data_IF_454253975826
#
_entry.id   IF_454253975826
#
_cell.length_a   1.000
_cell.length_b   1.000
_cell.length_c   1.000
_cell.angle_alpha   90.00
_cell.angle_beta   90.00
_cell.angle_gamma   90.00
#
_symmetry.space_group_name_H-M   'P 1'
#
loop_
_entity.id
_entity.type
_entity.pdbx_description
1 polymer ?
2 non-polymer ?
3 non-polymer ?
4 non-polymer ?
5 non-polymer ?
6 non-polymer ?
7 water ?
#
# COMPACT_ATOMS: atom_id res chain seq x y z
N UNK A 2 23.17 -3.04 -5.71
CA UNK A 2 22.28 -2.58 -4.67
C UNK A 2 23.03 -2.54 -3.33
N UNK A 3 23.38 -1.34 -2.87
CA UNK A 3 24.03 -1.18 -1.57
C UNK A 3 23.20 -1.74 -0.42
N UNK A 5 21.43 -4.29 -0.62
CA UNK A 5 21.51 -5.74 -0.77
C UNK A 5 22.76 -6.32 -0.14
N UNK A 6 23.78 -5.50 0.10
CA UNK A 6 25.03 -5.97 0.67
C UNK A 6 25.20 -5.51 2.10
N UNK A 7 24.25 -4.75 2.63
CA UNK A 7 24.34 -4.30 4.01
C UNK A 7 23.90 -5.42 4.95
N UNK A 8 24.80 -5.85 5.83
CA UNK A 8 24.46 -6.92 6.75
C UNK A 8 23.53 -6.40 7.84
N UNK A 9 22.61 -7.26 8.27
CA UNK A 9 21.59 -6.83 9.22
C UNK A 9 22.21 -6.31 10.50
N UNK A 10 23.35 -6.88 10.91
CA UNK A 10 23.98 -6.42 12.14
C UNK A 10 24.81 -5.16 11.96
N UNK A 11 25.01 -4.68 10.72
CA UNK A 11 25.71 -3.42 10.51
C UNK A 11 24.76 -2.25 10.40
N UNK A 12 23.46 -2.48 10.48
CA UNK A 12 22.51 -1.39 10.32
C UNK A 12 22.71 -0.28 11.35
N UNK A 13 22.87 -0.56 12.65
CA UNK A 13 23.06 0.54 13.60
C UNK A 13 24.25 1.41 13.24
N UNK A 14 25.37 0.80 12.86
CA UNK A 14 26.54 1.59 12.48
C UNK A 14 26.25 2.41 11.23
N UNK A 15 25.47 1.84 10.30
CA UNK A 15 25.12 2.55 9.08
C UNK A 15 24.26 3.77 9.40
N UNK A 16 23.27 3.58 10.28
CA UNK A 16 22.39 4.68 10.66
C UNK A 16 23.20 5.79 11.33
N UNK A 17 24.07 5.42 12.27
CA UNK A 17 24.89 6.43 12.92
C UNK A 17 25.70 7.23 11.91
N UNK A 18 26.34 6.54 10.95
CA UNK A 18 27.15 7.28 9.96
C UNK A 18 26.28 8.16 9.07
N UNK A 19 25.11 7.65 8.64
CA UNK A 19 24.30 8.43 7.74
C UNK A 19 23.62 9.59 8.47
N UNK A 20 23.16 9.39 9.71
CA UNK A 20 22.54 10.50 10.45
C UNK A 20 23.52 11.66 10.65
N UNK A 21 24.79 11.35 10.97
CA UNK A 21 25.82 12.38 11.06
C UNK A 21 25.90 13.18 9.77
N UNK A 22 25.95 12.47 8.64
CA UNK A 22 26.07 13.12 7.35
C UNK A 22 24.85 14.02 7.07
N UNK A 23 23.65 13.54 7.42
CA UNK A 23 22.42 14.30 7.13
C UNK A 23 22.30 15.52 8.04
N UNK A 24 22.65 15.37 9.32
CA UNK A 24 22.64 16.55 10.20
C UNK A 24 23.73 17.53 9.81
N UNK A 25 24.83 17.06 9.23
CA UNK A 25 25.90 17.96 8.79
C UNK A 25 25.54 18.68 7.50
N UNK A 26 24.73 18.06 6.62
CA UNK A 26 24.25 18.74 5.42
C UNK A 26 23.03 19.63 5.70
N UNK A 27 22.31 19.40 6.79
CA UNK A 27 21.12 20.17 7.12
C UNK A 27 21.29 20.63 8.56
N UNK A 28 22.22 21.55 8.80
CA UNK A 28 22.52 21.91 10.19
C UNK A 28 21.33 22.53 10.91
N UNK A 29 20.39 23.12 10.18
CA UNK A 29 19.18 23.63 10.80
C UNK A 29 18.05 22.59 10.82
N UNK A 30 18.41 21.31 10.99
CA UNK A 30 17.41 20.24 11.00
C UNK A 30 16.27 20.52 11.99
N UNK A 31 16.55 21.22 13.09
CA UNK A 31 15.47 21.47 14.05
C UNK A 31 14.46 22.51 13.54
N UNK A 32 14.97 23.61 13.00
CA UNK A 32 14.10 24.68 12.53
C UNK A 32 13.29 24.23 11.31
N UNK A 33 13.90 23.44 10.44
CA UNK A 33 13.20 22.87 9.30
C UNK A 33 12.09 21.91 9.76
N UNK A 34 12.41 21.04 10.72
CA UNK A 34 11.41 20.15 11.29
C UNK A 34 10.22 20.93 11.85
N UNK A 35 10.50 22.01 12.61
CA UNK A 35 9.39 22.78 13.20
C UNK A 35 8.53 23.44 12.13
N UNK A 36 9.15 23.92 11.04
CA UNK A 36 8.39 24.44 9.91
C UNK A 36 7.51 23.36 9.29
N UNK A 37 8.06 22.17 9.08
CA UNK A 37 7.26 21.07 8.53
C UNK A 37 6.17 20.67 9.50
N UNK A 38 6.48 20.69 10.80
CA UNK A 38 5.50 20.32 11.81
C UNK A 38 4.29 21.26 11.77
N UNK A 39 4.53 22.55 11.56
CA UNK A 39 3.43 23.51 11.47
C UNK A 39 2.54 23.22 10.27
N UNK A 40 3.14 22.95 9.12
CA UNK A 40 2.39 22.51 7.93
C UNK A 40 1.57 21.24 8.20
N UNK A 41 2.18 20.25 8.85
CA UNK A 41 1.44 19.03 9.24
C UNK A 41 0.28 19.39 10.17
N UNK A 42 0.53 20.27 11.15
CA UNK A 42 -0.51 20.57 12.13
C UNK A 42 -1.73 21.21 11.48
N UNK A 43 -1.51 22.07 10.49
CA UNK A 43 -2.66 22.64 9.80
C UNK A 43 -3.48 21.57 9.09
N UNK A 44 -2.82 20.58 8.47
CA UNK A 44 -3.56 19.51 7.82
C UNK A 44 -4.29 18.65 8.84
N UNK A 45 -3.63 18.38 9.97
CA UNK A 45 -4.26 17.63 11.05
C UNK A 45 -5.54 18.30 11.52
N UNK A 47 -7.48 20.38 9.95
CA UNK A 47 -8.52 20.29 8.93
C UNK A 47 -9.15 18.91 8.92
N UNK A 48 -8.34 17.86 8.99
CA UNK A 48 -8.86 16.50 9.03
C UNK A 48 -9.76 16.31 10.26
N UNK A 49 -9.33 16.82 11.43
CA UNK A 49 -10.16 16.64 12.62
C UNK A 49 -11.45 17.44 12.50
N UNK A 50 -11.38 18.62 11.91
CA UNK A 50 -12.61 19.40 11.75
C UNK A 50 -13.56 18.68 10.79
N UNK A 51 -13.03 18.09 9.71
CA UNK A 51 -13.87 17.31 8.78
C UNK A 51 -14.61 16.24 9.52
N UNK A 52 -13.86 15.43 10.28
CA UNK A 52 -14.45 14.35 11.07
C UNK A 52 -15.51 14.89 12.03
N UNK A 53 -15.22 16.02 12.71
CA UNK A 53 -16.19 16.58 13.65
C UNK A 53 -17.47 17.03 12.97
N UNK A 54 -17.39 17.38 11.68
CA UNK A 54 -18.55 17.80 10.90
C UNK A 54 -19.30 16.61 10.30
N UNK A 55 -18.85 15.39 10.56
CA UNK A 55 -19.45 14.25 9.90
C UNK A 55 -19.01 14.03 8.47
N UNK A 56 -17.93 14.67 8.03
CA UNK A 56 -17.42 14.51 6.67
C UNK A 56 -16.19 13.61 6.72
N UNK A 57 -16.11 12.73 5.78
CA UNK A 57 -14.91 11.94 5.82
C UNK A 57 -13.78 12.68 5.09
N UNK A 58 -12.56 12.70 5.63
CA UNK A 58 -11.48 13.46 4.99
C UNK A 58 -10.89 12.80 3.75
N UNK A 59 -11.26 11.57 3.46
CA UNK A 59 -10.77 10.86 2.27
C UNK A 59 -11.65 11.29 1.10
N UNK A 60 -11.10 11.89 0.04
CA UNK A 60 -11.94 12.31 -1.09
C UNK A 60 -12.69 11.11 -1.67
N UNK A 61 -13.87 11.37 -2.22
CA UNK A 61 -14.63 10.31 -2.86
C UNK A 61 -14.98 10.76 -4.26
N UNK A 62 -14.84 9.83 -5.22
CA UNK A 62 -15.19 10.07 -6.61
C UNK A 62 -16.03 8.89 -7.08
N UNK A 63 -16.88 9.12 -8.07
CA UNK A 63 -17.58 8.03 -8.77
C UNK A 63 -16.77 7.61 -9.98
N UNK A 64 -16.64 6.30 -10.18
CA UNK A 64 -15.92 5.78 -11.33
C UNK A 64 -16.50 6.34 -12.64
N UNK A 65 -17.83 6.48 -12.70
CA UNK A 65 -18.47 7.03 -13.89
C UNK A 65 -17.94 8.43 -14.19
N UNK A 66 -17.64 9.21 -13.15
CA UNK A 66 -17.16 10.57 -13.39
C UNK A 66 -15.73 10.55 -13.89
N UNK A 67 -14.90 9.61 -13.39
CA UNK A 67 -13.57 9.42 -13.97
C UNK A 67 -13.68 9.00 -15.44
N UNK A 68 -14.47 7.96 -15.71
CA UNK A 68 -14.59 7.45 -17.08
C UNK A 68 -15.12 8.52 -18.03
N UNK A 69 -16.06 9.33 -17.56
CA UNK A 69 -16.66 10.34 -18.43
C UNK A 69 -15.88 11.66 -18.42
N UNK A 70 -14.74 11.72 -17.75
CA UNK A 70 -13.92 12.93 -17.80
C UNK A 70 -14.45 14.12 -17.02
N UNK A 71 -15.21 13.89 -15.95
CA UNK A 71 -15.87 14.97 -15.22
C UNK A 71 -15.11 15.44 -13.98
N UNK A 72 -13.96 14.84 -13.66
CA UNK A 72 -13.32 15.18 -12.39
C UNK A 72 -12.71 16.58 -12.49
N UNK A 73 -12.98 17.41 -11.47
CA UNK A 73 -12.48 18.78 -11.48
C UNK A 73 -11.02 18.87 -11.04
N UNK A 74 -10.39 19.99 -11.36
CA UNK A 74 -9.02 20.24 -10.89
C UNK A 74 -8.97 20.35 -9.38
N UNK A 75 -10.03 20.89 -8.75
CA UNK A 75 -10.08 20.97 -7.30
C UNK A 75 -10.14 19.59 -6.66
N UNK A 76 -10.93 18.68 -7.25
CA UNK A 76 -10.94 17.31 -6.76
C UNK A 76 -9.58 16.65 -6.92
N UNK A 77 -8.93 16.84 -8.06
CA UNK A 77 -7.59 16.28 -8.21
C UNK A 77 -6.64 16.86 -7.17
N UNK A 78 -6.78 18.16 -6.88
CA UNK A 78 -5.91 18.76 -5.89
C UNK A 78 -6.14 18.16 -4.51
N UNK A 79 -7.41 17.93 -4.17
CA UNK A 79 -7.71 17.34 -2.86
C UNK A 79 -7.11 15.95 -2.75
N UNK A 80 -7.22 15.15 -3.83
CA UNK A 80 -6.64 13.80 -3.79
C UNK A 80 -5.13 13.89 -3.57
N UNK A 81 -4.47 14.83 -4.26
CA UNK A 81 -3.04 14.92 -4.10
C UNK A 81 -2.65 15.40 -2.70
N UNK A 82 -3.46 16.25 -2.08
CA UNK A 82 -3.14 16.69 -0.73
C UNK A 82 -3.38 15.56 0.28
N UNK A 83 -4.51 14.85 0.16
CA UNK A 83 -4.89 13.84 1.14
C UNK A 83 -4.18 12.52 0.86
N UNK A 84 -3.68 12.33 -0.35
CA UNK A 84 -2.96 11.11 -0.69
C UNK A 84 -3.83 9.89 -0.85
N UNK A 85 -5.14 10.05 -1.02
CA UNK A 85 -5.96 8.86 -1.12
C UNK A 85 -7.29 9.25 -1.75
N UNK A 86 -8.08 8.24 -2.12
CA UNK A 86 -9.37 8.48 -2.77
C UNK A 86 -10.20 7.21 -2.74
N UNK A 87 -11.49 7.32 -2.38
CA UNK A 87 -12.39 6.21 -2.55
C UNK A 87 -13.03 6.41 -3.92
N UNK A 88 -13.08 5.35 -4.72
CA UNK A 88 -13.68 5.42 -6.05
C UNK A 88 -14.86 4.45 -6.07
N UNK A 89 -16.07 5.00 -6.15
CA UNK A 89 -17.29 4.25 -5.97
C UNK A 89 -17.76 3.70 -7.31
N UNK A 90 -18.32 2.49 -7.27
CA UNK A 90 -18.99 1.97 -8.46
C UNK A 90 -18.06 1.50 -9.55
N UNK A 91 -16.80 1.19 -9.24
CA UNK A 91 -15.93 0.57 -10.23
C UNK A 91 -16.59 -0.70 -10.79
N UNK A 92 -17.11 -1.56 -9.90
CA UNK A 92 -17.75 -2.81 -10.32
C UNK A 92 -19.20 -2.78 -9.90
N UNK A 93 -20.11 -3.37 -10.70
CA UNK A 93 -21.52 -3.43 -10.29
C UNK A 93 -21.61 -4.17 -8.97
N UNK A 94 -22.51 -3.72 -8.09
CA UNK A 94 -22.62 -4.32 -6.77
C UNK A 94 -22.93 -5.82 -6.87
N UNK A 95 -23.77 -6.20 -7.82
CA UNK A 95 -24.17 -7.60 -7.94
C UNK A 95 -23.02 -8.48 -8.43
N UNK A 96 -22.12 -7.93 -9.24
CA UNK A 96 -20.95 -8.68 -9.66
C UNK A 96 -19.99 -8.90 -8.49
N UNK A 97 -19.77 -7.85 -7.70
CA UNK A 97 -18.85 -7.95 -6.57
C UNK A 97 -19.39 -8.88 -5.52
N UNK A 98 -20.71 -8.88 -5.33
CA UNK A 98 -21.28 -9.79 -4.36
C UNK A 98 -21.16 -11.25 -4.81
N UNK A 99 -21.38 -11.50 -6.12
CA UNK A 99 -21.11 -12.83 -6.67
C UNK A 99 -19.64 -13.21 -6.54
N UNK A 100 -18.71 -12.28 -6.84
CA UNK A 100 -17.30 -12.54 -6.60
C UNK A 100 -17.02 -12.94 -5.15
N UNK A 101 -17.62 -12.23 -4.20
CA UNK A 101 -17.42 -12.57 -2.80
C UNK A 101 -17.79 -14.02 -2.53
N UNK A 102 -18.96 -14.45 -3.02
CA UNK A 102 -19.39 -15.82 -2.77
C UNK A 102 -18.47 -16.81 -3.49
N UNK A 103 -17.98 -16.44 -4.67
CA UNK A 103 -17.16 -17.35 -5.46
C UNK A 103 -15.78 -17.56 -4.83
N UNK A 104 -15.22 -16.51 -4.23
CA UNK A 104 -13.97 -16.68 -3.49
C UNK A 104 -14.20 -17.59 -2.28
N UNK A 105 -15.29 -17.37 -1.56
CA UNK A 105 -15.64 -18.28 -0.47
C UNK A 105 -15.74 -19.72 -0.90
N UNK A 106 -16.40 -19.99 -2.03
CA UNK A 106 -16.55 -21.36 -2.53
C UNK A 106 -15.21 -21.95 -2.91
N UNK A 107 -14.37 -21.16 -3.59
CA UNK A 107 -13.03 -21.57 -4.01
C UNK A 107 -12.20 -21.97 -2.79
N UNK A 108 -12.20 -21.13 -1.76
CA UNK A 108 -11.50 -21.45 -0.52
C UNK A 108 -12.08 -22.71 0.14
N UNK A 109 -13.41 -22.78 0.22
CA UNK A 109 -14.05 -23.91 0.90
C UNK A 109 -13.84 -25.23 0.16
N UNK A 110 -14.15 -25.25 -1.13
CA UNK A 110 -14.07 -26.47 -1.91
C UNK A 110 -12.67 -27.07 -1.89
N UNK A 111 -11.64 -26.22 -1.84
CA UNK A 111 -10.27 -26.67 -1.89
C UNK A 111 -9.64 -26.80 -0.52
N UNK A 112 -10.44 -26.75 0.56
CA UNK A 112 -9.96 -27.01 1.93
C UNK A 112 -8.79 -26.10 2.30
N UNK A 113 -8.93 -24.81 1.99
CA UNK A 113 -7.82 -23.90 2.21
C UNK A 113 -7.34 -23.92 3.67
N UNK A 114 -8.27 -23.88 4.62
CA UNK A 114 -7.83 -23.77 6.01
C UNK A 114 -7.10 -25.04 6.46
N UNK A 115 -7.58 -26.22 6.05
CA UNK A 115 -6.86 -27.45 6.38
C UNK A 115 -5.47 -27.48 5.77
N UNK A 116 -5.33 -27.05 4.51
CA UNK A 116 -4.01 -26.98 3.88
C UNK A 116 -3.09 -26.00 4.61
N UNK A 117 -3.61 -24.83 4.98
CA UNK A 117 -2.82 -23.86 5.74
C UNK A 117 -2.33 -24.48 7.05
N UNK A 118 -3.24 -25.09 7.81
CA UNK A 118 -2.87 -25.77 9.04
C UNK A 118 -1.81 -26.85 8.80
N UNK A 119 -1.97 -27.62 7.73
CA UNK A 119 -1.04 -28.71 7.48
C UNK A 119 0.36 -28.19 7.14
N UNK A 120 0.45 -27.06 6.46
CA UNK A 120 1.74 -26.50 6.09
C UNK A 120 2.37 -25.66 7.17
N UNK A 121 1.63 -25.32 8.22
CA UNK A 121 2.16 -24.42 9.23
C UNK A 121 3.29 -25.10 10.01
N UNK A 122 4.26 -24.27 10.44
CA UNK A 122 5.30 -24.72 11.36
C UNK A 122 4.68 -25.37 12.59
N UNK A 123 5.38 -26.33 13.18
CA UNK A 123 4.92 -26.93 14.44
C UNK A 123 5.56 -26.17 15.62
N UNK A 124 5.10 -24.92 15.77
CA UNK A 124 5.46 -24.10 16.92
C UNK A 124 4.35 -23.08 17.15
N UNK A 125 4.50 -22.30 18.23
CA UNK A 125 3.46 -21.35 18.61
C UNK A 125 3.21 -20.30 17.53
N UNK A 126 4.27 -19.79 16.89
CA UNK A 126 4.05 -18.79 15.83
C UNK A 126 3.46 -19.44 14.58
N UNK A 127 3.89 -20.66 14.27
CA UNK A 127 3.29 -21.36 13.14
C UNK A 127 1.80 -21.62 13.34
N UNK A 128 1.46 -22.21 14.49
CA UNK A 128 0.05 -22.46 14.79
C UNK A 128 -0.75 -21.16 14.86
N UNK A 129 -0.20 -20.15 15.52
CA UNK A 129 -0.88 -18.87 15.62
C UNK A 129 -1.29 -18.35 14.24
N UNK A 130 -0.36 -18.37 13.28
CA UNK A 130 -0.63 -17.79 11.96
C UNK A 130 -1.68 -18.58 11.19
N UNK A 131 -1.79 -19.88 11.44
CA UNK A 131 -2.70 -20.72 10.67
C UNK A 131 -4.07 -20.92 11.34
N UNK A 132 -4.27 -20.38 12.55
CA UNK A 132 -5.47 -20.76 13.31
C UNK A 132 -6.75 -20.23 12.67
N UNK A 133 -6.94 -18.91 12.63
CA UNK A 133 -8.13 -18.29 12.03
C UNK A 133 -7.67 -17.25 11.03
N UNK A 134 -7.32 -17.66 9.81
CA UNK A 134 -6.66 -16.71 8.90
C UNK A 134 -7.61 -15.59 8.49
N UNK A 135 -7.06 -14.41 8.37
CA UNK A 135 -7.76 -13.29 7.78
C UNK A 135 -7.20 -12.91 6.43
N UNK A 136 -5.89 -13.07 6.19
CA UNK A 136 -5.30 -12.77 4.90
C UNK A 136 -5.01 -14.10 4.22
N UNK A 137 -5.53 -14.27 3.01
CA UNK A 137 -5.49 -15.57 2.33
C UNK A 137 -4.46 -15.51 1.22
N UNK A 138 -3.51 -16.43 1.27
CA UNK A 138 -2.52 -16.59 0.23
C UNK A 138 -3.06 -17.28 -1.00
N UNK A 139 -4.12 -16.72 -1.60
CA UNK A 139 -4.58 -17.14 -2.92
C UNK A 139 -4.48 -15.94 -3.85
N UNK A 140 -4.08 -16.21 -5.10
CA UNK A 140 -3.74 -15.19 -6.06
C UNK A 140 -4.52 -15.30 -7.35
N UNK A 141 -5.08 -16.48 -7.65
CA UNK A 141 -5.51 -16.82 -8.98
C UNK A 141 -6.95 -17.31 -9.00
N UNK A 142 -7.79 -16.83 -8.08
CA UNK A 142 -9.22 -17.12 -8.20
C UNK A 142 -9.79 -16.36 -9.39
N UNK A 143 -10.86 -16.89 -9.97
CA UNK A 143 -11.48 -16.18 -11.09
C UNK A 143 -11.91 -14.76 -10.71
N UNK A 144 -12.46 -14.49 -9.53
CA UNK A 144 -12.79 -13.10 -9.21
C UNK A 144 -11.59 -12.17 -9.21
N UNK A 145 -10.44 -12.62 -8.65
CA UNK A 145 -9.26 -11.78 -8.68
C UNK A 145 -8.83 -11.49 -10.11
N UNK A 146 -8.77 -12.53 -10.93
CA UNK A 146 -8.26 -12.33 -12.28
C UNK A 146 -9.22 -11.43 -13.05
N UNK A 147 -10.52 -11.58 -12.84
CA UNK A 147 -11.48 -10.76 -13.60
C UNK A 147 -11.46 -9.31 -13.14
N UNK A 148 -11.32 -9.10 -11.84
CA UNK A 148 -11.34 -7.74 -11.31
C UNK A 148 -10.12 -6.97 -11.79
N UNK A 149 -8.96 -7.62 -11.82
CA UNK A 149 -7.73 -6.93 -12.21
C UNK A 149 -7.78 -6.46 -13.66
N UNK A 150 -8.46 -7.19 -14.56
CA UNK A 150 -8.45 -6.86 -15.98
C UNK A 150 -9.64 -6.02 -16.41
N UNK A 151 -10.53 -5.69 -15.50
CA UNK A 151 -11.75 -5.02 -15.88
C UNK A 151 -11.43 -3.64 -16.50
N UNK A 152 -12.21 -3.26 -17.50
CA UNK A 152 -11.87 -2.03 -18.23
C UNK A 152 -12.23 -0.77 -17.45
N UNK A 153 -13.19 -0.84 -16.53
CA UNK A 153 -13.43 0.30 -15.65
C UNK A 153 -12.31 0.43 -14.62
N UNK A 155 -9.25 -0.50 -15.09
CA UNK A 155 -8.12 0.05 -15.85
C UNK A 155 -8.22 1.58 -15.98
N UNK A 156 -9.42 2.09 -16.29
CA UNK A 156 -9.57 3.53 -16.47
C UNK A 156 -9.33 4.26 -15.15
N UNK A 157 -9.76 3.66 -14.05
CA UNK A 157 -9.53 4.24 -12.74
C UNK A 157 -8.04 4.27 -12.43
N UNK A 158 -7.32 3.19 -12.75
CA UNK A 158 -5.89 3.19 -12.46
C UNK A 158 -5.14 4.19 -13.33
N UNK A 159 -5.56 4.34 -14.59
CA UNK A 159 -4.91 5.32 -15.46
C UNK A 159 -5.17 6.72 -14.93
N UNK A 160 -6.38 6.97 -14.42
CA UNK A 160 -6.68 8.26 -13.81
C UNK A 160 -5.75 8.52 -12.61
N UNK A 161 -5.66 7.55 -11.71
CA UNK A 161 -4.81 7.74 -10.53
C UNK A 161 -3.36 7.97 -10.93
N UNK A 162 -2.85 7.19 -11.88
CA UNK A 162 -1.45 7.33 -12.23
C UNK A 162 -1.17 8.66 -12.90
N UNK A 163 -2.16 9.23 -13.62
CA UNK A 163 -1.97 10.54 -14.25
C UNK A 163 -1.95 11.70 -13.26
N UNK A 164 -2.30 11.46 -12.01
CA UNK A 164 -2.11 12.51 -11.00
C UNK A 164 -0.65 12.76 -10.72
N UNK A 165 0.23 11.83 -11.08
CA UNK A 165 1.65 11.98 -10.83
C UNK A 165 2.30 12.88 -11.88
N UNK A 166 3.43 13.48 -11.52
CA UNK A 166 4.27 14.17 -12.48
C UNK A 166 5.23 13.11 -13.00
N UNK A 167 4.96 12.56 -14.18
CA UNK A 167 5.66 11.35 -14.61
C UNK A 167 6.94 11.64 -15.37
N UNK A 168 7.16 12.89 -15.75
CA UNK A 168 8.27 13.20 -16.63
C UNK A 168 9.12 14.30 -16.02
N UNK A 169 10.43 14.11 -16.09
CA UNK A 169 11.35 15.16 -15.69
C UNK A 169 12.68 14.85 -16.37
N UNK A 170 13.40 15.92 -16.72
CA UNK A 170 14.72 15.82 -17.36
C UNK A 170 14.67 15.08 -18.70
N UNK A 171 13.60 15.23 -19.46
CA UNK A 171 13.50 14.55 -20.74
C UNK A 171 13.05 13.11 -20.63
N UNK A 172 12.91 12.59 -19.42
CA UNK A 172 12.72 11.18 -19.16
C UNK A 172 11.32 10.94 -18.61
N UNK A 173 10.62 9.95 -19.15
CA UNK A 173 9.34 9.49 -18.62
C UNK A 173 9.64 8.41 -17.60
N UNK A 174 9.33 8.66 -16.32
CA UNK A 174 9.71 7.69 -15.28
C UNK A 174 8.74 6.52 -15.21
N UNK A 175 7.50 6.72 -15.66
CA UNK A 175 6.59 5.61 -15.92
C UNK A 175 5.55 6.13 -16.89
N UNK A 176 4.86 5.19 -17.53
CA UNK A 176 3.84 5.51 -18.53
C UNK A 176 2.50 5.45 -17.80
N UNK A 177 1.95 6.63 -17.44
CA UNK A 177 0.71 6.64 -16.68
C UNK A 177 -0.45 6.05 -17.45
N UNK A 178 -0.35 5.96 -18.77
CA UNK A 178 -1.45 5.51 -19.61
C UNK A 178 -1.42 4.02 -19.88
N UNK A 179 -0.50 3.29 -19.27
CA UNK A 179 -0.40 1.84 -19.44
C UNK A 179 -0.33 1.21 -18.06
N UNK A 180 -1.19 0.23 -17.82
CA UNK A 180 -1.32 -0.45 -16.53
C UNK A 180 -0.67 -1.82 -16.64
N UNK A 181 -0.02 -2.28 -15.56
CA UNK A 181 0.36 -3.69 -15.49
C UNK A 181 -0.25 -4.27 -14.21
N UNK A 182 -0.47 -5.57 -14.22
CA UNK A 182 -1.18 -6.24 -13.12
C UNK A 182 -0.17 -6.68 -12.07
N UNK A 183 -0.48 -6.40 -10.80
CA UNK A 183 0.32 -6.93 -9.68
C UNK A 183 -0.55 -7.91 -8.87
N UNK A 184 -0.30 -9.20 -9.03
CA UNK A 184 -1.15 -10.16 -8.34
C UNK A 184 -0.87 -10.08 -6.84
N UNK A 185 -1.93 -10.25 -6.06
CA UNK A 185 -1.86 -10.04 -4.61
C UNK A 185 -2.99 -10.86 -3.96
N UNK A 186 -3.09 -10.76 -2.63
CA UNK A 186 -3.91 -11.65 -1.82
C UNK A 186 -5.32 -11.11 -1.66
N UNK A 187 -6.10 -11.74 -0.77
CA UNK A 187 -7.44 -11.29 -0.48
C UNK A 187 -7.65 -11.48 1.02
N UNK A 188 -8.56 -10.67 1.60
CA UNK A 188 -8.76 -10.65 3.04
C UNK A 188 -10.23 -10.94 3.35
N UNK A 189 -10.47 -11.73 4.40
CA UNK A 189 -11.81 -12.02 4.90
C UNK A 189 -11.76 -11.89 6.41
N UNK A 190 -12.27 -10.79 6.95
CA UNK A 190 -12.17 -10.60 8.38
C UNK A 190 -13.50 -10.86 9.06
N UNK A 191 -13.61 -11.84 9.96
CA UNK A 191 -14.90 -12.14 10.60
C UNK A 191 -15.22 -11.16 11.72
N UNK A 192 -16.49 -10.95 11.99
CA UNK A 192 -16.89 -10.16 13.17
C UNK A 192 -16.25 -10.72 14.43
N UNK A 193 -15.91 -9.80 15.35
CA UNK A 193 -15.43 -10.10 16.71
C UNK A 193 -14.02 -10.68 16.68
N UNK A 194 -13.36 -10.66 15.53
CA UNK A 194 -11.99 -11.11 15.47
C UNK A 194 -11.10 -9.98 15.93
N UNK A 195 -9.97 -10.34 16.51
CA UNK A 195 -8.97 -9.34 16.81
C UNK A 195 -8.09 -9.14 15.59
N UNK A 196 -7.29 -8.10 15.61
CA UNK A 196 -6.32 -7.89 14.57
C UNK A 196 -4.92 -8.04 15.17
N UNK A 197 -4.08 -8.83 14.49
CA UNK A 197 -2.63 -8.75 14.62
C UNK A 197 -2.03 -8.03 13.43
N UNK A 198 -2.88 -7.36 12.63
CA UNK A 198 -2.39 -6.51 11.57
C UNK A 198 -1.53 -5.39 12.11
N UNK A 199 -0.69 -4.84 11.25
CA UNK A 199 0.34 -3.94 11.76
C UNK A 199 -0.23 -2.56 12.08
N UNK A 200 0.35 -1.93 13.09
CA UNK A 200 0.02 -0.58 13.52
C UNK A 200 0.25 0.43 12.38
N UNK A 201 -0.15 1.72 12.53
CA UNK A 201 0.01 2.67 11.41
C UNK A 201 1.38 2.56 10.78
N UNK A 202 1.42 2.30 9.48
CA UNK A 202 2.69 2.09 8.81
C UNK A 202 2.61 2.47 7.34
N UNK A 203 3.77 2.51 6.72
CA UNK A 203 3.93 2.80 5.29
C UNK A 203 4.75 1.64 4.70
N UNK A 204 4.23 1.02 3.65
CA UNK A 204 4.99 -0.04 2.99
C UNK A 204 6.01 0.57 2.04
N UNK A 205 6.91 -0.28 1.55
CA UNK A 205 7.85 0.13 0.53
C UNK A 205 9.20 0.61 1.04
N UNK A 206 9.50 0.40 2.31
CA UNK A 206 10.84 0.67 2.83
C UNK A 206 10.74 1.35 4.18
N UNK A 207 11.75 1.10 5.02
CA UNK A 207 11.80 1.71 6.33
C UNK A 207 13.15 2.41 6.48
N UNK A 208 14.18 1.72 7.00
CA UNK A 208 15.47 2.39 7.18
C UNK A 208 16.04 2.89 5.84
N UNK A 209 15.66 2.26 4.73
CA UNK A 209 16.23 2.60 3.42
C UNK A 209 15.87 4.02 2.98
N UNK A 210 14.78 4.60 3.50
CA UNK A 210 14.42 5.97 3.13
C UNK A 210 15.47 6.99 3.56
N UNK A 211 16.26 6.66 4.58
CA UNK A 211 17.44 7.42 4.97
C UNK A 211 18.74 6.82 4.43
N UNK A 212 18.88 5.49 4.43
CA UNK A 212 20.19 4.89 4.17
C UNK A 212 20.50 4.72 2.69
N UNK A 213 19.50 4.71 1.82
CA UNK A 213 19.69 4.45 0.38
C UNK A 213 19.75 5.78 -0.36
N UNK A 214 20.83 6.00 -1.13
CA UNK A 214 20.96 7.29 -1.79
C UNK A 214 19.85 7.52 -2.84
N UNK A 215 19.31 6.45 -3.42
CA UNK A 215 18.20 6.60 -4.36
C UNK A 215 16.94 7.06 -3.65
N UNK A 216 16.58 6.44 -2.51
CA UNK A 216 15.49 6.99 -1.71
C UNK A 216 15.77 8.44 -1.33
N UNK A 217 17.00 8.75 -0.97
CA UNK A 217 17.24 10.13 -0.54
C UNK A 217 17.07 11.10 -1.70
N UNK A 218 17.30 10.65 -2.93
CA UNK A 218 17.03 11.50 -4.09
C UNK A 218 15.54 11.80 -4.21
N UNK A 219 14.69 10.77 -4.02
CA UNK A 219 13.24 11.01 -3.98
C UNK A 219 12.90 12.06 -2.94
N UNK A 220 13.56 11.99 -1.79
CA UNK A 220 13.31 12.94 -0.72
C UNK A 220 14.31 14.10 -0.67
N UNK A 221 14.94 14.42 -1.80
CA UNK A 221 16.03 15.41 -1.76
C UNK A 221 15.56 16.76 -1.23
N UNK A 222 14.33 17.19 -1.55
CA UNK A 222 13.91 18.50 -1.08
C UNK A 222 13.63 18.49 0.42
N UNK A 223 13.38 17.31 0.99
CA UNK A 223 13.23 17.24 2.44
C UNK A 223 14.60 17.35 3.12
N UNK A 224 15.56 16.54 2.67
CA UNK A 224 16.88 16.50 3.29
C UNK A 224 17.68 17.77 3.04
N UNK A 225 17.33 18.57 2.04
CA UNK A 225 18.03 19.83 1.79
C UNK A 225 17.38 20.98 2.54
N UNK A 226 16.27 20.75 3.22
CA UNK A 226 15.55 21.81 3.91
C UNK A 226 14.56 22.55 3.05
N UNK A 227 14.53 22.33 1.74
CA UNK A 227 13.59 23.04 0.88
C UNK A 227 12.27 22.25 0.82
N UNK A 228 11.69 22.03 2.01
CA UNK A 228 10.59 21.07 2.15
C UNK A 228 9.33 21.50 1.41
N UNK A 229 9.15 22.82 1.17
CA UNK A 229 7.98 23.25 0.41
C UNK A 229 8.03 22.78 -1.03
N UNK A 230 9.21 22.41 -1.54
CA UNK A 230 9.33 21.86 -2.89
C UNK A 230 9.08 20.36 -2.94
N UNK A 231 9.09 19.68 -1.81
CA UNK A 231 8.85 18.24 -1.80
C UNK A 231 7.46 17.93 -2.37
N UNK A 232 7.42 17.09 -3.39
CA UNK A 232 6.17 16.69 -4.05
C UNK A 232 5.95 15.19 -3.96
N UNK A 233 5.02 14.72 -3.12
CA UNK A 233 4.77 13.26 -3.06
C UNK A 233 4.42 12.64 -4.41
N UNK A 234 3.83 13.41 -5.32
CA UNK A 234 3.41 12.90 -6.61
C UNK A 234 4.45 13.11 -7.73
N UNK A 235 5.70 13.42 -7.38
CA UNK A 235 6.79 13.42 -8.36
C UNK A 235 7.29 11.98 -8.56
N UNK A 236 7.28 11.50 -9.80
CA UNK A 236 7.69 10.12 -10.03
C UNK A 236 9.21 9.94 -9.95
N UNK A 237 9.95 10.98 -10.28
CA UNK A 237 11.39 10.90 -10.50
C UNK A 237 12.08 10.21 -9.35
N UNK A 238 12.85 9.16 -9.66
CA UNK A 238 13.58 8.43 -8.64
C UNK A 238 12.82 7.27 -8.02
N UNK A 239 11.51 7.28 -8.07
CA UNK A 239 10.82 6.26 -7.28
C UNK A 239 11.03 4.84 -7.82
N UNK A 240 11.09 4.61 -9.14
CA UNK A 240 11.37 3.24 -9.62
C UNK A 240 12.76 2.72 -9.31
N UNK A 241 13.69 3.58 -8.87
CA UNK A 241 15.09 3.23 -8.65
C UNK A 241 15.46 3.01 -7.19
N UNK A 242 14.52 3.20 -6.26
CA UNK A 242 14.85 3.06 -4.84
C UNK A 242 15.27 1.61 -4.56
N UNK A 243 16.11 1.43 -3.54
CA UNK A 243 16.69 0.12 -3.23
C UNK A 243 16.27 -0.26 -1.82
N UNK A 244 15.75 -1.49 -1.66
CA UNK A 244 15.30 -1.97 -0.36
C UNK A 244 16.20 -3.09 0.18
N UNK A 245 16.19 -3.21 1.50
CA UNK A 245 16.84 -4.31 2.20
C UNK A 245 16.07 -5.58 1.86
N UNK A 246 16.71 -6.60 1.29
CA UNK A 246 15.94 -7.79 0.85
C UNK A 246 15.25 -8.46 2.02
N UNK A 247 13.99 -8.75 1.86
CA UNK A 247 13.19 -9.34 2.91
C UNK A 247 11.82 -9.69 2.30
N UNK A 248 10.97 -10.44 3.00
CA UNK A 248 9.62 -10.73 2.46
C UNK A 248 8.73 -9.51 2.38
N UNK A 249 9.17 -8.37 2.93
CA UNK A 249 8.39 -7.15 2.83
C UNK A 249 8.57 -6.44 1.50
N UNK A 250 9.48 -6.89 0.66
CA UNK A 250 9.87 -6.11 -0.53
C UNK A 250 8.90 -6.42 -1.66
N UNK A 251 8.36 -5.37 -2.28
CA UNK A 251 7.56 -5.51 -3.49
C UNK A 251 8.45 -5.34 -4.72
N UNK A 252 8.36 -6.27 -5.67
CA UNK A 252 9.15 -6.12 -6.89
C UNK A 252 8.62 -5.07 -7.84
N UNK A 254 6.96 -1.10 -8.50
CA UNK A 254 6.62 0.20 -7.96
C UNK A 254 5.11 0.37 -8.10
N UNK A 255 4.41 0.48 -6.97
CA UNK A 255 2.98 0.73 -6.99
C UNK A 255 2.75 2.19 -6.63
N UNK A 256 2.05 2.92 -7.49
CA UNK A 256 1.78 4.32 -7.24
C UNK A 256 0.78 4.46 -6.09
N UNK A 257 -0.17 3.55 -6.04
CA UNK A 257 -1.25 3.54 -5.05
C UNK A 257 -1.42 2.10 -4.66
N UNK A 258 -1.50 1.82 -3.38
CA UNK A 258 -2.10 0.55 -2.97
C UNK A 258 -3.61 0.69 -2.97
N UNK A 259 -4.32 -0.45 -3.03
CA UNK A 259 -5.77 -0.34 -3.10
C UNK A 259 -6.47 -1.57 -2.57
N UNK A 260 -7.73 -1.36 -2.16
CA UNK A 260 -8.66 -2.41 -1.75
C UNK A 260 -9.86 -2.34 -2.68
N UNK A 261 -10.36 -3.50 -3.11
CA UNK A 261 -11.66 -3.60 -3.76
C UNK A 261 -12.62 -4.29 -2.78
N UNK A 262 -13.73 -3.64 -2.46
CA UNK A 262 -14.66 -4.18 -1.47
C UNK A 262 -15.47 -5.32 -2.08
N UNK A 263 -15.45 -6.46 -1.43
CA UNK A 263 -16.33 -7.58 -1.79
C UNK A 263 -17.59 -7.57 -0.96
N UNK A 264 -17.55 -6.80 0.15
CA UNK A 264 -18.70 -6.65 1.04
C UNK A 264 -18.81 -5.17 1.40
N UNK A 265 -19.92 -4.73 2.00
CA UNK A 265 -19.95 -3.36 2.53
C UNK A 265 -18.82 -3.20 3.56
N UNK A 266 -18.27 -1.98 3.63
CA UNK A 266 -17.21 -1.64 4.58
C UNK A 266 -17.75 -0.52 5.47
N UNK A 267 -17.51 -0.63 6.77
CA UNK A 267 -18.03 0.35 7.72
C UNK A 267 -17.01 0.55 8.84
N UNK A 268 -17.05 1.74 9.43
CA UNK A 268 -16.26 2.01 10.62
C UNK A 268 -16.65 1.08 11.77
N UNK A 269 -15.65 0.60 12.51
CA UNK A 269 -15.81 -0.40 13.59
C UNK A 269 -16.29 -1.75 13.07
N UNK A 270 -16.06 -2.03 11.79
CA UNK A 270 -16.39 -3.33 11.24
C UNK A 270 -15.21 -3.86 10.44
N UNK A 271 -14.02 -3.68 10.97
CA UNK A 271 -12.85 -4.19 10.30
C UNK A 271 -12.43 -3.43 9.05
N UNK A 272 -12.64 -2.12 8.99
CA UNK A 272 -12.28 -1.40 7.77
C UNK A 272 -10.85 -0.89 7.90
N UNK A 273 -10.45 -0.02 6.98
CA UNK A 273 -9.09 0.50 6.93
C UNK A 273 -9.05 1.88 7.57
N UNK A 274 -7.98 2.16 8.33
CA UNK A 274 -7.69 3.52 8.79
C UNK A 274 -6.54 4.07 7.94
N UNK A 275 -6.56 5.38 7.70
CA UNK A 275 -5.46 6.05 7.01
C UNK A 275 -5.19 7.36 7.72
N UNK A 276 -4.02 7.92 7.48
CA UNK A 276 -3.74 9.30 7.89
C UNK A 276 -3.64 10.03 6.56
N UNK A 277 -4.65 10.79 6.18
CA UNK A 277 -4.73 11.30 4.81
C UNK A 277 -3.94 12.59 4.65
N UNK A 278 -2.63 12.43 4.72
CA UNK A 278 -1.64 13.51 4.67
C UNK A 278 -0.55 13.02 3.72
N UNK A 279 -0.60 13.46 2.46
CA UNK A 279 0.32 12.90 1.48
C UNK A 279 1.77 13.20 1.82
N UNK A 280 2.08 14.36 2.43
CA UNK A 280 3.47 14.69 2.75
C UNK A 280 3.87 14.33 4.20
N UNK A 281 3.16 13.42 4.85
CA UNK A 281 3.54 13.05 6.22
C UNK A 281 4.94 12.47 6.26
N UNK A 283 7.54 13.59 4.98
CA UNK A 283 8.54 14.64 5.22
C UNK A 283 8.71 14.87 6.71
N UNK A 284 7.60 14.80 7.46
CA UNK A 284 7.68 14.89 8.92
C UNK A 284 8.42 13.69 9.52
N UNK A 285 8.11 12.48 9.06
CA UNK A 285 8.77 11.29 9.61
C UNK A 285 10.27 11.31 9.35
N UNK A 286 10.68 11.70 8.14
CA UNK A 286 12.10 11.75 7.80
C UNK A 286 12.86 12.72 8.71
N UNK A 287 12.30 13.91 8.92
CA UNK A 287 13.00 14.94 9.69
C UNK A 287 12.90 14.67 11.18
N UNK A 288 11.82 14.01 11.62
CA UNK A 288 11.66 13.70 13.05
C UNK A 288 12.83 12.87 13.59
N UNK A 289 13.28 11.88 12.80
CA UNK A 289 14.37 10.98 13.17
C UNK A 289 15.72 11.69 13.25
N UNK A 290 15.83 12.92 12.75
CA UNK A 290 17.11 13.62 12.82
C UNK A 290 17.22 14.52 14.05
N UNK A 291 16.20 14.54 14.90
CA UNK A 291 16.17 15.53 15.97
C UNK A 291 17.06 15.09 17.14
N UNK A 292 17.34 16.06 18.04
CA UNK A 292 18.31 15.82 19.10
C UNK A 292 17.82 14.84 20.16
N UNK A 293 16.51 14.59 20.29
CA UNK A 293 16.01 13.64 21.27
C UNK A 293 15.98 12.20 20.74
N UNK A 294 16.61 11.94 19.60
CA UNK A 294 16.65 10.60 18.99
C UNK A 294 18.08 10.10 19.10
N UNK A 295 18.25 8.83 19.46
CA UNK A 295 19.61 8.30 19.62
C UNK A 295 20.37 8.34 18.28
N UNK A 296 21.70 8.45 18.37
CA UNK A 296 22.56 8.58 17.20
C UNK A 296 22.39 7.45 16.21
N UNK A 297 22.08 6.26 16.69
CA UNK A 297 22.03 5.07 15.85
C UNK A 297 20.59 4.60 15.64
N UNK A 298 19.63 5.49 15.80
CA UNK A 298 18.22 5.12 15.74
C UNK A 298 17.45 6.04 14.80
N UNK A 299 16.52 5.45 14.06
CA UNK A 299 15.62 6.25 13.23
C UNK A 299 14.19 6.12 13.74
N UNK A 300 13.96 6.46 15.02
CA UNK A 300 12.64 6.40 15.62
C UNK A 300 12.03 5.01 15.50
N UNK A 301 12.85 3.99 15.69
CA UNK A 301 12.33 2.64 15.68
C UNK A 301 12.32 1.96 14.33
N UNK A 302 12.62 2.66 13.24
CA UNK A 302 12.63 2.01 11.93
C UNK A 302 13.55 0.81 11.93
N UNK A 303 13.12 -0.30 11.31
CA UNK A 303 13.83 -1.55 11.43
C UNK A 303 13.79 -2.34 10.11
N UNK A 304 14.81 -3.18 9.85
CA UNK A 304 14.80 -3.95 8.60
C UNK A 304 13.62 -4.91 8.58
N UNK A 305 12.98 -5.03 7.42
CA UNK A 305 11.83 -5.92 7.27
C UNK A 305 10.53 -5.50 7.96
N UNK A 306 10.53 -4.40 8.74
CA UNK A 306 9.36 -3.91 9.47
C UNK A 306 8.87 -2.64 8.77
N UNK A 307 7.65 -2.67 8.19
CA UNK A 307 7.14 -1.50 7.47
C UNK A 307 7.37 -0.26 8.35
N UNK A 308 7.60 0.89 7.73
CA UNK A 308 7.90 2.07 8.53
C UNK A 308 6.68 2.48 9.34
N UNK A 309 6.82 2.58 10.67
CA UNK A 309 5.64 2.84 11.48
C UNK A 309 5.64 4.27 12.01
N UNK A 310 4.46 4.85 12.07
CA UNK A 310 4.27 6.10 12.79
C UNK A 310 3.68 5.73 14.16
N UNK A 311 4.16 6.38 15.21
CA UNK A 311 3.76 5.92 16.52
C UNK A 311 3.32 7.09 17.38
N UNK A 312 2.56 6.75 18.41
CA UNK A 312 2.24 7.74 19.43
C UNK A 312 3.52 8.21 20.13
N UNK A 313 4.52 7.33 20.22
CA UNK A 313 5.76 7.70 20.91
C UNK A 313 6.51 8.81 20.17
N UNK A 314 6.74 8.63 18.86
CA UNK A 314 7.55 9.59 18.13
C UNK A 314 6.75 10.56 17.26
N UNK A 315 5.53 10.20 16.88
CA UNK A 315 4.76 11.05 15.97
C UNK A 315 3.34 11.28 16.48
N UNK A 316 3.18 11.67 17.75
CA UNK A 316 1.81 11.83 18.26
C UNK A 316 0.96 12.81 17.44
N UNK A 317 1.56 13.82 16.80
CA UNK A 317 0.77 14.75 15.97
C UNK A 317 0.12 14.01 14.79
N UNK A 318 0.86 13.09 14.15
CA UNK A 318 0.25 12.36 13.04
C UNK A 318 -0.88 11.45 13.53
N UNK A 320 -2.99 12.03 15.62
CA UNK A 320 -4.20 12.83 15.78
C UNK A 320 -5.03 12.91 14.50
N UNK A 321 -4.46 12.53 13.37
CA UNK A 321 -5.09 12.62 12.06
C UNK A 321 -5.54 11.27 11.53
N UNK A 322 -5.55 10.22 12.36
CA UNK A 322 -6.06 8.93 11.90
C UNK A 322 -7.55 9.05 11.60
N UNK A 323 -7.97 8.43 10.49
CA UNK A 323 -9.35 8.49 10.00
C UNK A 323 -9.74 7.15 9.39
N UNK A 324 -10.93 6.62 9.70
CA UNK A 324 -11.46 5.52 8.89
C UNK A 324 -11.65 5.99 7.45
N UNK A 325 -11.54 5.06 6.50
CA UNK A 325 -11.92 5.36 5.13
C UNK A 325 -13.43 5.55 5.04
N UNK A 326 -13.95 6.12 3.93
CA UNK A 326 -15.39 6.24 3.79
C UNK A 326 -16.10 4.88 3.83
N UNK A 327 -17.37 4.91 4.18
CA UNK A 327 -18.19 3.71 4.00
C UNK A 327 -18.13 3.30 2.54
N UNK A 328 -18.07 2.00 2.28
CA UNK A 328 -18.04 1.48 0.90
C UNK A 328 -19.09 0.41 0.75
N UNK A 329 -19.58 0.25 -0.47
CA UNK A 329 -20.41 -0.90 -0.83
C UNK A 329 -19.60 -1.86 -1.69
N UNK A 330 -20.12 -3.07 -1.84
CA UNK A 330 -19.44 -4.06 -2.65
C UNK A 330 -19.30 -3.51 -4.07
N UNK A 331 -18.09 -3.60 -4.63
CA UNK A 331 -17.80 -3.01 -5.93
C UNK A 331 -17.17 -1.64 -5.85
N UNK A 332 -17.17 -1.00 -4.69
CA UNK A 332 -16.40 0.21 -4.53
C UNK A 332 -14.94 -0.15 -4.22
N UNK A 333 -14.05 0.85 -4.34
CA UNK A 333 -12.61 0.65 -4.13
C UNK A 333 -12.08 1.80 -3.29
N UNK A 334 -10.90 1.62 -2.71
CA UNK A 334 -10.23 2.75 -2.07
C UNK A 334 -8.74 2.59 -2.33
N UNK A 335 -8.09 3.70 -2.64
CA UNK A 335 -6.69 3.72 -3.01
C UNK A 335 -5.97 4.73 -2.14
N UNK A 336 -4.69 4.43 -1.85
CA UNK A 336 -3.87 5.37 -1.11
C UNK A 336 -2.45 5.38 -1.67
N UNK A 337 -1.90 6.59 -1.79
CA UNK A 337 -0.54 6.83 -2.26
C UNK A 337 0.44 5.94 -1.51
N UNK A 338 1.50 5.50 -2.21
CA UNK A 338 2.44 4.54 -1.60
C UNK A 338 3.08 5.06 -0.30
N UNK A 339 3.12 6.38 -0.07
CA UNK A 339 3.71 6.91 1.16
C UNK A 339 2.70 7.14 2.26
N UNK A 340 1.44 6.81 2.07
CA UNK A 340 0.40 7.18 3.03
C UNK A 340 0.33 6.15 4.15
N UNK A 341 0.36 6.65 5.38
CA UNK A 341 0.30 5.81 6.58
C UNK A 341 -1.08 5.20 6.72
N UNK A 342 -1.13 3.91 7.04
CA UNK A 342 -2.43 3.25 7.12
C UNK A 342 -2.33 2.03 8.02
N UNK A 343 -3.50 1.51 8.42
CA UNK A 343 -3.53 0.28 9.21
C UNK A 343 -4.97 -0.18 9.31
N UNK A 344 -5.19 -1.49 9.36
CA UNK A 344 -6.57 -1.94 9.52
C UNK A 344 -7.08 -1.60 10.91
N UNK A 345 -8.39 -1.42 11.04
CA UNK A 345 -9.03 -1.19 12.33
C UNK A 345 -8.83 -2.37 13.27
N UNK A 346 -8.74 -2.07 14.57
CA UNK A 346 -8.69 -3.15 15.55
C UNK A 346 -10.05 -3.78 15.77
N UNK A 347 -11.13 -3.03 15.62
CA UNK A 347 -12.47 -3.44 16.00
C UNK A 347 -13.27 -3.92 14.77
N UNK A 348 -13.94 -5.07 14.90
CA UNK A 348 -14.96 -5.53 13.95
C UNK A 348 -16.18 -5.99 14.76
N UNK A 349 -17.12 -5.07 14.91
CA UNK A 349 -18.36 -5.37 15.62
C UNK A 349 -19.56 -5.40 14.70
N UNK A 350 -19.33 -5.63 13.42
CA UNK A 350 -20.42 -5.79 12.46
C UNK A 350 -21.02 -7.16 12.49
N UNK A 351 -21.99 -7.37 11.59
CA UNK A 351 -22.72 -8.63 11.55
C UNK A 351 -22.16 -9.64 10.56
N UNK A 352 -21.29 -9.24 9.64
CA UNK A 352 -20.84 -10.19 8.65
C UNK A 352 -19.36 -9.96 8.36
N UNK A 353 -18.77 -10.95 7.68
CA UNK A 353 -17.35 -10.88 7.28
C UNK A 353 -17.13 -9.65 6.41
N UNK A 354 -16.06 -8.90 6.71
CA UNK A 354 -15.63 -7.76 5.89
C UNK A 354 -14.48 -8.20 4.98
N UNK A 355 -14.73 -8.27 3.67
CA UNK A 355 -13.85 -8.96 2.74
C UNK A 355 -13.43 -8.01 1.63
N UNK A 356 -12.17 -8.12 1.19
CA UNK A 356 -11.65 -7.25 0.14
C UNK A 356 -10.65 -8.03 -0.69
N UNK A 358 -6.97 -7.28 -2.68
CA UNK A 358 -5.87 -6.31 -2.77
C UNK A 358 -5.59 -6.06 -4.26
N UNK A 359 -5.91 -4.87 -4.75
CA UNK A 359 -5.67 -4.54 -6.17
C UNK A 359 -5.09 -3.14 -6.22
N UNK A 360 -3.81 -3.04 -6.54
CA UNK A 360 -3.09 -1.77 -6.52
C UNK A 360 -3.03 -1.19 -7.93
N UNK A 361 -2.60 0.06 -8.02
CA UNK A 361 -2.32 0.68 -9.30
C UNK A 361 -0.82 0.60 -9.55
N UNK A 362 -0.43 -0.04 -10.64
CA UNK A 362 0.99 -0.14 -11.01
C UNK A 362 1.15 0.29 -12.46
N UNK A 363 1.92 1.33 -12.73
CA UNK A 363 2.09 1.79 -14.11
C UNK A 363 3.20 1.02 -14.81
N UNK A 364 3.16 1.06 -16.12
CA UNK A 364 4.23 0.45 -16.89
C UNK A 364 5.50 1.26 -16.68
N UNK A 365 6.57 0.56 -16.34
CA UNK A 365 7.93 1.08 -16.37
C UNK A 365 8.86 -0.12 -16.50
N UNK A 366 10.14 0.15 -16.74
CA UNK A 366 11.10 -0.96 -16.88
C UNK A 366 11.14 -1.86 -15.65
N UNK A 367 11.09 -1.27 -14.44
CA UNK A 367 11.09 -2.08 -13.23
C UNK A 367 9.91 -3.05 -13.20
N UNK A 368 8.70 -2.53 -13.44
CA UNK A 368 7.51 -3.37 -13.31
C UNK A 368 7.43 -4.38 -14.44
N UNK A 369 7.87 -3.99 -15.63
CA UNK A 369 7.90 -4.92 -16.74
C UNK A 369 8.82 -6.10 -16.45
N UNK A 370 9.90 -5.87 -15.68
CA UNK A 370 10.83 -6.95 -15.44
C UNK A 370 10.23 -8.02 -14.53
N UNK A 371 9.22 -7.69 -13.72
CA UNK A 371 8.58 -8.67 -12.86
C UNK A 371 7.57 -9.51 -13.60
N UNK A 372 7.03 -9.03 -14.72
CA UNK A 372 5.93 -9.76 -15.36
C UNK A 372 6.29 -11.18 -15.76
N UNK A 373 7.47 -11.49 -16.33
CA UNK A 373 7.70 -12.90 -16.72
C UNK A 373 7.68 -13.86 -15.54
N UNK A 374 8.27 -13.52 -14.38
CA UNK A 374 8.23 -14.54 -13.34
C UNK A 374 6.88 -14.58 -12.65
N UNK A 375 6.19 -13.44 -12.58
CA UNK A 375 4.78 -13.48 -12.15
C UNK A 375 3.94 -14.35 -13.09
N UNK A 376 4.16 -14.22 -14.41
CA UNK A 376 3.39 -15.02 -15.35
C UNK A 376 3.68 -16.50 -15.19
N UNK A 377 4.94 -16.85 -14.95
CA UNK A 377 5.25 -18.25 -14.74
C UNK A 377 4.49 -18.78 -13.54
N UNK A 378 4.34 -17.98 -12.49
CA UNK A 378 3.62 -18.47 -11.32
C UNK A 378 2.12 -18.57 -11.58
N UNK A 379 1.56 -17.69 -12.40
CA UNK A 379 0.15 -17.80 -12.80
C UNK A 379 -0.12 -19.08 -13.59
N UNK A 380 0.77 -19.38 -14.54
CA UNK A 380 0.66 -20.57 -15.37
C UNK A 380 0.65 -21.83 -14.52
N UNK A 381 1.53 -21.90 -13.52
CA UNK A 381 1.67 -23.04 -12.62
C UNK A 381 0.64 -23.03 -11.49
N UNK A 382 0.01 -21.89 -11.21
CA UNK A 382 -0.79 -21.78 -10.01
C UNK A 382 0.03 -21.57 -8.75
N UNK A 383 1.30 -21.22 -8.88
CA UNK A 383 2.18 -21.05 -7.72
C UNK A 383 1.98 -19.66 -7.13
N UNK A 384 2.45 -19.48 -5.90
CA UNK A 384 2.48 -18.13 -5.35
C UNK A 384 3.40 -17.25 -6.20
N UNK A 385 3.08 -15.97 -6.40
CA UNK A 385 4.01 -15.09 -7.13
C UNK A 385 5.30 -14.92 -6.35
N UNK A 386 6.38 -14.47 -7.02
CA UNK A 386 7.72 -14.48 -6.40
C UNK A 386 7.85 -13.64 -5.13
N UNK A 387 7.01 -12.60 -4.95
CA UNK A 387 7.12 -11.72 -3.80
C UNK A 387 6.51 -12.31 -2.55
N UNK A 388 5.84 -13.43 -2.65
CA UNK A 388 5.15 -14.03 -1.51
C UNK A 388 5.83 -15.33 -1.12
N UNK A 389 5.51 -15.81 0.09
CA UNK A 389 5.91 -17.14 0.51
C UNK A 389 5.49 -18.18 -0.53
N UNK A 390 6.38 -19.14 -0.79
CA UNK A 390 6.11 -20.17 -1.80
C UNK A 390 5.19 -21.24 -1.23
N UNK A 391 4.02 -20.81 -0.76
CA UNK A 391 2.99 -21.74 -0.31
C UNK A 391 2.50 -22.59 -1.48
N UNK A 392 2.30 -21.96 -2.64
CA UNK A 392 1.87 -22.65 -3.86
C UNK A 392 0.59 -23.45 -3.63
N UNK A 393 -0.33 -22.90 -2.83
CA UNK A 393 -1.55 -23.63 -2.53
C UNK A 393 -2.34 -23.99 -3.79
N UNK A 394 -2.41 -23.09 -4.77
CA UNK A 394 -3.41 -23.28 -5.83
C UNK A 394 -2.93 -24.17 -6.96
N UNK A 395 -1.77 -24.80 -6.83
CA UNK A 395 -1.25 -25.65 -7.91
C UNK A 395 -2.27 -26.71 -8.30
N UNK A 396 -2.97 -27.27 -7.32
CA UNK A 396 -3.97 -28.30 -7.59
C UNK A 396 -5.38 -27.89 -7.15
N UNK A 397 -5.64 -26.58 -7.05
CA UNK A 397 -6.98 -26.12 -6.70
C UNK A 397 -7.95 -26.33 -7.85
N UNK A 398 -9.10 -26.89 -7.53
CA UNK A 398 -10.19 -26.96 -8.50
C UNK A 398 -10.75 -25.55 -8.72
N UNK A 399 -10.89 -25.16 -9.98
CA UNK A 399 -11.45 -23.87 -10.30
C UNK A 399 -10.45 -22.73 -10.41
N UNK A 400 -9.17 -23.00 -10.31
CA UNK A 400 -8.17 -21.93 -10.46
C UNK A 400 -8.30 -21.28 -11.83
N UNK A 401 -8.22 -19.96 -11.86
CA UNK A 401 -8.29 -19.28 -13.16
C UNK A 401 -7.08 -19.63 -14.03
N UNK A 402 -7.28 -19.55 -15.35
CA UNK A 402 -6.28 -19.86 -16.38
C UNK A 402 -6.31 -18.74 -17.42
N UNK A 403 -5.49 -18.89 -18.48
CA UNK A 403 -5.48 -17.90 -19.55
C UNK A 403 -6.85 -17.79 -20.23
N UNK A 404 -7.65 -18.87 -20.21
CA UNK A 404 -8.98 -18.81 -20.82
C UNK A 404 -9.85 -17.73 -20.20
N UNK A 405 -9.59 -17.38 -18.93
CA UNK A 405 -10.34 -16.33 -18.23
C UNK A 405 -9.94 -14.93 -18.66
N UNK A 406 -8.82 -14.78 -19.34
CA UNK A 406 -8.29 -13.44 -19.61
C UNK A 406 -8.90 -12.82 -20.87
N UNK A 407 -9.16 -11.52 -20.79
CA UNK A 407 -9.44 -10.74 -21.99
C UNK A 407 -8.12 -10.34 -22.65
N UNK A 408 -8.21 -9.66 -23.80
CA UNK A 408 -7.00 -9.09 -24.40
C UNK A 408 -6.32 -8.11 -23.44
N UNK A 409 -7.09 -7.25 -22.79
CA UNK A 409 -6.51 -6.35 -21.78
C UNK A 409 -5.83 -7.16 -20.69
N UNK A 410 -6.49 -8.21 -20.21
CA UNK A 410 -5.90 -9.03 -19.18
C UNK A 410 -4.55 -9.58 -19.60
N UNK A 411 -4.46 -10.07 -20.83
CA UNK A 411 -3.20 -10.61 -21.34
C UNK A 411 -2.12 -9.54 -21.40
N UNK A 412 -2.45 -8.34 -21.91
CA UNK A 412 -1.44 -7.29 -22.00
C UNK A 412 -0.92 -6.93 -20.60
N UNK A 413 -1.84 -6.75 -19.65
CA UNK A 413 -1.41 -6.34 -18.31
C UNK A 413 -0.58 -7.39 -17.59
N UNK A 414 -0.70 -8.67 -17.96
CA UNK A 414 0.14 -9.71 -17.37
C UNK A 414 1.37 -10.01 -18.18
N UNK A 415 1.58 -9.32 -19.29
CA UNK A 415 2.74 -9.54 -20.13
C UNK A 415 2.65 -10.77 -21.00
N UNK A 416 1.43 -11.19 -21.36
CA UNK A 416 1.25 -12.30 -22.29
C UNK A 416 1.27 -11.80 -23.72
N UNK A 417 0.75 -10.61 -23.95
CA UNK A 417 1.05 -9.94 -25.21
C UNK A 417 1.97 -8.76 -24.95
#
# INVERSE_FOLDING_TARGET
SNAXASLHIDDIPAAIKAVKQQLRQALPDYQQVFQAVEENIRQQVXEIRRNLAEGKNPVPQLHADDIINGKVTEEQKAQIKQRGCCAILGVFPQEKATAWNREIGDYLDRNNFVERLKNAAEDNYFGTLAASKPQIYGIYWSTPQVEARQDKRXQAVQIFLNNLWQTESNGKQHFDANRVVTYADRTRRRPPKSSSLGLSPHVDGGSIERWLDENFRHVYRHVFSGQWQKYDPFAAEGRPEVREFPSPAVCSXFRTFQGWTALTPQRTHAGTLNVIPIANAXAYILLRALQDDVADDDLCGAAPGRALSASEQWHPLLXEAISPIPDLEAGDTVFWHCDVIHSVENEHNGEFDSNVXYIAAAPWCEKNAAYLPRQLASFIDGRSPPDFAADDFEVDFIGRATIKNLTEIGKQQLGITD
#
